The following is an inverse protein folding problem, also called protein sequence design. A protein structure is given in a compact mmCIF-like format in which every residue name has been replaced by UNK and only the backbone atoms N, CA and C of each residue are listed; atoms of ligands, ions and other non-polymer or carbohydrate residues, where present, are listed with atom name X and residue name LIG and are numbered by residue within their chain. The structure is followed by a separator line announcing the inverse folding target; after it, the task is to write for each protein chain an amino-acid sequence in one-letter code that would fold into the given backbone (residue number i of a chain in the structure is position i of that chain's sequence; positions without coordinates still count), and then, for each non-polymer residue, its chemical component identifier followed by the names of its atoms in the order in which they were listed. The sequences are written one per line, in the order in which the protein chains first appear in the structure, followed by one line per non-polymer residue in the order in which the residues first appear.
data_IF_424037498095
#
_entry.id   IF_424037498095
#
_cell.length_a   1.000
_cell.length_b   1.000
_cell.length_c   1.000
_cell.angle_alpha   90.00
_cell.angle_beta   90.00
_cell.angle_gamma   90.00
#
_symmetry.space_group_name_H-M   'P 1'
#
loop_
_entity.id
_entity.type
_entity.pdbx_description
1 polymer ?
#
# COMPACT_ATOMS: atom_id res chain seq x y z
N UNK A 1 21.04 0.78 -8.78
CA UNK A 1 20.54 1.68 -9.76
C UNK A 1 19.13 1.53 -10.33
N UNK A 2 18.09 0.21 -9.30
CA UNK A 2 16.82 0.12 -9.65
C UNK A 2 16.39 1.37 -8.83
N UNK A 3 16.70 1.88 -7.52
CA UNK A 3 15.90 2.85 -6.78
C UNK A 3 15.33 4.06 -7.84
N UNK A 4 16.45 4.32 -8.52
CA UNK A 4 16.06 5.85 -9.41
C UNK A 4 15.30 5.60 -10.20
N UNK A 5 15.20 3.61 -11.19
CA UNK A 5 14.04 3.56 -12.09
C UNK A 5 12.55 3.55 -11.27
N UNK A 6 13.17 2.88 -9.81
CA UNK A 6 11.55 2.59 -9.44
C UNK A 6 10.77 3.91 -9.03
N UNK A 7 11.64 4.88 -8.55
CA UNK A 7 11.04 6.59 -7.57
C UNK A 7 10.79 7.25 -8.88
N UNK A 8 11.72 7.12 -10.20
CA UNK A 8 11.10 7.85 -11.66
C UNK A 8 10.28 6.96 -11.65
N UNK A 9 9.67 6.06 -11.89
CA UNK A 9 8.27 5.36 -12.26
C UNK A 9 7.36 5.84 -11.38
N UNK A 10 7.88 5.64 -10.40
CA UNK A 10 6.21 6.55 -9.29
C UNK A 10 5.92 7.68 -9.66
N UNK A 11 7.14 8.75 -9.58
CA UNK A 11 6.80 9.81 -9.61
C UNK A 11 5.92 10.41 -11.55
N UNK A 12 6.13 9.81 -12.36
CA UNK A 12 6.01 9.57 -13.39
C UNK A 12 4.50 9.73 -13.24
N UNK A 13 3.74 8.23 -12.88
CA UNK A 13 2.27 7.62 -12.65
C UNK A 13 1.65 9.06 -11.51
N UNK A 14 2.34 9.53 -10.44
CA UNK A 14 1.67 10.93 -9.83
C UNK A 14 1.64 11.69 -10.65
N UNK A 15 1.96 12.05 -11.64
CA UNK A 15 2.83 13.43 -12.13
C UNK A 15 1.17 13.65 -13.79
N UNK A 16 1.51 12.22 -13.89
CA UNK A 16 0.80 11.43 -15.27
C UNK A 16 -0.93 11.64 -14.42
N UNK A 17 -0.74 10.98 -13.64
CA UNK A 17 -2.68 11.55 -12.38
C UNK A 17 -3.09 12.96 -12.06
N UNK A 18 -2.01 13.67 -12.18
CA UNK A 18 -2.20 14.90 -11.50
C UNK A 18 -2.98 15.94 -12.96
N UNK A 19 -4.27 16.02 -12.80
CA UNK A 19 -5.03 16.74 -13.81
C UNK A 19 -4.73 18.04 -14.06
N UNK A 20 -4.07 19.05 -14.86
CA UNK A 20 -3.23 19.77 -15.55
C UNK A 20 -4.20 21.07 -15.75
N UNK A 21 -5.58 20.63 -16.12
CA UNK A 21 -6.84 21.48 -16.93
C UNK A 21 -7.85 21.11 -16.35
N UNK A 22 -8.73 21.91 -16.39
CA UNK A 22 -10.48 21.58 -15.70
C UNK A 22 -10.78 21.24 -16.49
N UNK A 23 -10.90 20.63 -18.03
CA UNK A 23 -11.14 19.75 -19.19
C UNK A 23 -10.80 17.83 -18.64
N UNK A 24 -9.51 18.29 -18.73
CA UNK A 24 -8.65 16.80 -18.50
C UNK A 24 -9.27 16.55 -16.60
N UNK A 25 -9.90 17.81 -15.71
CA UNK A 25 -9.70 16.72 -14.48
C UNK A 25 -11.94 16.26 -14.53
N UNK A 26 -12.70 16.44 -15.75
CA UNK A 26 -13.74 15.83 -15.65
C UNK A 26 -13.34 14.58 -16.15
N UNK A 27 -12.88 14.25 -17.17
CA UNK A 27 -12.59 12.92 -17.74
C UNK A 27 -11.78 12.29 -17.11
N UNK A 28 -10.84 12.49 -16.20
CA UNK A 28 -10.33 11.78 -15.21
C UNK A 28 -10.52 11.73 -13.78
N UNK A 29 -11.72 12.21 -13.55
CA UNK A 29 -12.75 12.23 -12.69
C UNK A 29 -13.57 11.00 -13.10
N UNK A 30 -14.29 11.00 -14.40
CA UNK A 30 -15.15 10.09 -15.09
C UNK A 30 -14.70 8.63 -15.04
N UNK A 31 -13.23 8.68 -15.57
CA UNK A 31 -12.72 7.28 -15.77
C UNK A 31 -12.76 6.49 -14.00
N UNK A 32 -12.17 7.63 -13.19
CA UNK A 32 -11.68 6.93 -11.74
C UNK A 32 -13.35 6.55 -11.46
N UNK A 33 -14.45 7.54 -11.91
CA UNK A 33 -15.86 6.92 -10.83
C UNK A 33 -16.19 5.83 -11.70
N UNK A 34 -15.91 5.27 -12.95
CA UNK A 34 -16.23 4.15 -13.82
C UNK A 34 -15.17 2.67 -12.80
N UNK A 35 -13.95 3.54 -12.41
CA UNK A 35 -13.20 2.18 -11.90
C UNK A 35 -13.84 1.69 -10.38
N UNK A 36 -14.52 3.27 -9.65
CA UNK A 36 -15.06 2.77 -8.54
C UNK A 36 -16.37 2.37 -8.66
N UNK A 37 -17.18 2.49 -9.91
CA UNK A 37 -18.08 1.88 -9.74
C UNK A 37 -17.94 0.42 -10.05
N UNK A 38 -17.01 -0.20 -10.61
CA UNK A 38 -16.81 -1.95 -11.17
C UNK A 38 -16.13 -2.26 -9.69
N UNK A 39 -15.11 -1.69 -8.60
CA UNK A 39 -15.50 -2.18 -7.68
C UNK A 39 -16.41 -2.46 -6.83
N UNK A 40 -17.41 -1.20 -7.00
CA UNK A 40 -18.88 -0.96 -5.98
C UNK A 40 -19.34 -2.49 -6.19
N UNK A 41 -19.48 -2.76 -7.68
CA UNK A 41 -20.30 -4.14 -8.42
C UNK A 41 -19.23 -5.18 -8.41
N UNK A 42 -18.15 -5.26 -8.27
CA UNK A 42 -17.55 -6.52 -7.54
C UNK A 42 -18.23 -6.77 -5.65
N UNK A 43 -18.00 -6.00 -5.15
CA UNK A 43 -18.62 -5.71 -3.81
C UNK A 43 -20.01 -6.08 -3.52
N UNK A 44 -20.70 -5.66 -4.26
CA UNK A 44 -22.15 -6.50 -3.98
C UNK A 44 -22.07 -7.32 -4.93
N UNK A 45 -21.19 -8.57 -5.64
CA UNK A 45 -21.46 -10.02 -6.19
C UNK A 45 -20.62 -10.56 -4.72
N UNK A 46 -19.53 -10.23 -4.04
CA UNK A 46 -18.62 -10.56 -3.09
C UNK A 46 -18.82 -9.86 -2.10
N UNK A 47 -19.51 -9.70 -0.94
CA UNK A 47 -19.63 -9.15 0.30
C UNK A 47 -18.61 -9.48 1.12
N UNK A 48 -18.36 -10.58 1.35
CA UNK A 48 -16.92 -11.59 2.30
C UNK A 48 -15.74 -10.71 1.98
N UNK A 49 -15.60 -10.91 0.76
CA UNK A 49 -14.44 -10.10 -0.02
C UNK A 49 -13.76 -8.71 0.51
N UNK A 50 -15.10 -8.44 0.42
CA UNK A 50 -15.07 -6.59 0.60
C UNK A 50 -14.75 -6.12 2.17
N UNK A 51 -15.19 -7.31 2.72
CA UNK A 51 -15.66 -7.22 4.18
C UNK A 51 -14.05 -7.25 4.98
N UNK A 52 -13.24 -8.12 4.89
CA UNK A 52 -12.00 -8.75 5.06
C UNK A 52 -11.02 -7.32 4.42
N UNK A 53 -11.57 -7.63 2.78
CA UNK A 53 -10.51 -6.01 2.60
C UNK A 53 -10.27 -5.11 3.04
N UNK A 54 -12.00 -4.79 3.59
CA UNK A 54 -12.04 -3.16 4.52
C UNK A 54 -11.49 -3.43 5.91
N UNK A 55 -10.83 -4.41 6.27
CA UNK A 55 -10.72 -4.38 7.45
C UNK A 55 -9.04 -4.20 7.52
N UNK A 56 -8.28 -4.90 6.50
CA UNK A 56 -6.75 -4.60 6.09
C UNK A 56 -6.25 -3.37 5.71
N UNK A 57 -7.70 -2.81 4.63
CA UNK A 57 -7.16 -1.10 4.37
C UNK A 57 -7.85 -0.39 5.39
N UNK A 58 -8.50 -0.42 6.49
CA UNK A 58 -8.76 0.16 7.38
C UNK A 58 -7.49 0.82 8.69
N UNK A 59 -6.46 -0.18 8.44
CA UNK A 59 -5.21 -0.59 9.35
C UNK A 59 -3.81 0.19 8.62
N UNK A 60 -4.24 0.52 6.99
CA UNK A 60 -3.62 0.76 6.22
C UNK A 60 -3.67 2.21 6.16
N UNK A 61 -4.93 2.79 6.26
CA UNK A 61 -5.12 3.80 6.76
C UNK A 61 -5.08 4.90 7.50
N UNK A 62 -4.85 4.10 8.62
CA UNK A 62 -4.66 4.23 10.01
C UNK A 62 -3.28 4.84 10.57
N UNK A 63 -2.65 3.69 9.80
CA UNK A 63 -0.81 4.14 9.68
C UNK A 63 -0.34 5.08 8.86
N UNK A 64 -1.25 5.07 7.71
CA UNK A 64 -1.15 6.27 6.73
C UNK A 64 -1.55 7.74 7.16
N UNK A 65 -2.24 8.23 7.94
CA UNK A 65 -2.80 8.80 8.86
C UNK A 65 -2.08 9.65 10.14
N UNK A 66 -1.59 8.14 10.86
CA UNK A 66 -0.06 8.77 12.05
C UNK A 66 0.58 8.81 10.81
N UNK A 67 1.65 8.45 9.73
CA UNK A 67 2.64 8.28 9.08
C UNK A 67 2.80 10.36 8.45
N UNK A 68 1.12 10.41 8.29
CA UNK A 68 1.35 11.68 7.76
C UNK A 68 1.51 13.02 8.98
N UNK A 69 0.71 12.79 10.22
CA UNK A 69 1.35 13.70 11.03
C UNK A 69 2.24 13.50 11.81
N UNK A 70 3.65 12.65 11.54
CA UNK A 70 4.69 12.37 11.94
C UNK A 70 5.47 13.63 11.02
N UNK A 71 5.30 13.22 9.84
CA UNK A 71 6.11 14.15 8.93
C UNK A 71 5.97 15.78 9.09
N UNK A 72 4.39 15.94 9.12
CA UNK A 72 3.92 17.13 9.56
C UNK A 72 4.74 17.79 10.36
N UNK A 73 4.76 16.76 11.79
CA UNK A 73 5.14 17.56 12.63
C UNK A 73 6.97 17.45 12.59
N UNK A 74 7.51 17.26 11.80
CA UNK A 74 9.21 17.34 11.31
C UNK A 74 9.07 18.18 10.37
N UNK A 75 7.87 18.57 9.49
CA UNK A 75 8.40 19.74 9.08
C UNK A 75 8.12 21.17 9.70
N UNK A 76 7.18 21.05 10.24
CA UNK A 76 6.63 22.28 11.10
C UNK A 76 7.87 22.08 12.47
N UNK A 77 8.73 21.00 12.75
CA UNK A 77 10.03 21.39 13.85
C UNK A 77 9.65 20.85 14.77
N UNK A 78 8.43 20.53 15.30
CA UNK A 78 7.77 19.81 16.39
C UNK A 78 8.78 18.15 16.97
N UNK A 79 9.63 18.83 17.33
CA UNK A 79 10.56 17.54 17.68
C UNK A 79 9.46 17.06 19.06
N UNK A 80 9.66 15.73 19.37
CA UNK A 80 8.39 14.87 19.92
C UNK A 80 9.15 15.36 21.75
N UNK A 81 10.10 15.92 21.80
CA UNK A 81 10.92 16.26 23.00
C UNK A 81 10.75 17.45 23.69
N UNK A 82 9.71 18.56 22.92
CA UNK A 82 9.11 19.33 23.38
C UNK A 82 7.94 19.07 24.30
N UNK A 83 7.53 17.64 24.13
CA UNK A 83 6.32 17.54 25.33
C UNK A 83 6.80 16.60 26.17
N UNK A 84 7.67 17.23 26.84
CA UNK A 84 8.81 16.37 28.09
C UNK A 84 8.59 17.35 29.23
N UNK A 85 7.54 17.64 30.18
CA UNK A 85 7.60 18.52 31.33
C UNK A 85 7.43 17.36 32.52
N UNK A 86 8.59 16.23 32.68
CA UNK A 86 9.25 15.61 33.52
C UNK A 86 8.43 14.62 34.35
N UNK A 87 9.01 13.50 35.38
CA UNK A 87 10.44 13.36 35.06
C UNK A 87 10.83 11.77 35.64
N UNK A 88 12.21 11.38 34.98
CA UNK A 88 13.01 10.51 35.20
C UNK A 88 12.45 8.96 35.23
N UNK A 89 12.67 8.11 34.57
CA UNK A 89 13.14 6.81 34.81
C UNK A 89 14.59 5.91 34.03
N UNK A 90 15.65 6.32 34.34
CA UNK A 90 16.99 5.88 33.86
C UNK A 90 16.16 3.82 33.52
N UNK A 91 16.10 4.06 32.22
CA UNK A 91 16.79 2.51 31.64
C UNK A 91 17.23 2.57 30.64
N UNK A 92 18.81 2.63 30.52
CA UNK A 92 19.40 2.46 29.39
C UNK A 92 19.05 0.99 28.90
N UNK A 93 18.21 0.68 27.86
CA UNK A 93 17.82 -0.83 27.56
C UNK A 93 18.86 -0.71 25.91
N UNK A 94 19.47 -1.82 25.77
CA UNK A 94 20.16 -1.72 24.17
C UNK A 94 18.80 -2.51 23.04
N UNK A 95 17.70 -2.36 23.18
CA UNK A 95 16.76 -2.35 22.48
C UNK A 95 16.23 -1.70 21.57
N UNK A 96 16.20 -0.55 21.48
CA UNK A 96 16.20 0.60 20.78
C UNK A 96 16.73 0.88 19.41
N UNK A 97 17.65 -0.07 19.34
CA UNK A 97 18.52 -0.14 17.78
C UNK A 97 17.35 -1.08 16.90
N UNK A 98 16.62 -2.38 17.51
CA UNK A 98 15.79 -3.27 16.91
C UNK A 98 14.34 -2.31 16.14
N UNK A 99 14.30 -1.43 16.59
CA UNK A 99 12.91 -0.64 16.52
C UNK A 99 12.62 -0.12 14.85
N UNK A 100 14.14 -0.32 14.33
CA UNK A 100 14.30 0.30 13.19
C UNK A 100 14.51 -0.31 12.02
N UNK A 101 14.68 -1.59 12.21
CA UNK A 101 14.73 -2.91 11.20
C UNK A 101 13.78 -2.54 10.58
N UNK A 102 13.51 -2.51 8.99
CA UNK A 102 12.85 -2.80 8.03
C UNK A 102 12.51 -4.62 7.92
N UNK A 103 10.82 -5.47 7.87
CA UNK A 103 10.91 -6.40 7.93
C UNK A 103 11.18 -6.94 6.59
N UNK A 104 12.35 -7.68 7.06
CA UNK A 104 12.85 -8.14 5.44
C UNK A 104 11.84 -9.46 5.09
N UNK A 105 11.49 -8.88 3.83
CA UNK A 105 10.50 -9.78 2.93
C UNK A 105 11.25 -10.73 2.03
N UNK A 106 11.69 -11.87 2.99
CA UNK A 106 12.33 -13.40 2.25
C UNK A 106 11.59 -13.58 0.83
N UNK A 107 11.69 -13.08 -0.14
CA UNK A 107 11.10 -13.62 -1.47
C UNK A 107 11.81 -14.44 -2.30
N UNK A 108 12.72 -15.67 -1.06
CA UNK A 108 12.99 -16.59 -1.92
C UNK A 108 12.30 -17.79 -1.38
N UNK A 109 11.89 -17.37 -0.24
CA UNK A 109 10.32 -18.46 0.32
C UNK A 109 9.02 -18.47 -0.89
N UNK A 110 9.19 -18.97 -2.11
CA UNK A 110 8.13 -19.12 -2.67
C UNK A 110 7.32 -20.30 -2.14
N UNK A 111 6.49 -20.32 -1.40
CA UNK A 111 5.73 -21.47 -0.80
C UNK A 111 5.04 -22.16 -1.97
N UNK A 112 5.96 -23.02 -2.42
CA UNK A 112 5.62 -23.76 -3.71
C UNK A 112 4.45 -24.49 -3.32
N UNK A 113 3.31 -24.27 -3.19
CA UNK A 113 2.24 -25.03 -2.61
C UNK A 113 1.60 -26.07 -3.49
N UNK A 114 2.00 -26.14 -4.90
CA UNK A 114 1.52 -26.71 -5.64
C UNK A 114 2.38 -28.23 -6.19
N UNK A 115 1.04 -29.01 -6.33
CA UNK A 115 1.44 -30.24 -6.21
C UNK A 115 1.90 -30.51 -8.42
N UNK A 116 2.75 -31.74 -7.89
CA UNK A 116 3.65 -31.58 -9.52
C UNK A 116 2.33 -32.13 -10.28
N UNK A 117 0.69 -32.02 -10.27
CA UNK A 117 -0.32 -32.50 -11.09
C UNK A 117 -0.98 -31.14 -11.32
N UNK A 118 -0.56 -30.27 -10.35
CA UNK A 118 -1.57 -28.92 -10.58
C UNK A 118 -0.83 -27.91 -11.76
N UNK A 119 0.70 -28.58 -12.09
CA UNK A 119 1.40 -27.86 -13.08
C UNK A 119 1.16 -28.40 -14.73
N UNK A 120 0.40 -29.63 -14.52
CA UNK A 120 0.10 -29.70 -15.76
C UNK A 120 -1.56 -29.18 -16.50
N UNK A 121 -1.64 -29.23 -17.64
CA UNK A 121 -2.18 -27.92 -18.06
C UNK A 121 -3.64 -28.78 -18.43
N UNK A 122 -4.34 -28.51 -17.45
CA UNK A 122 -5.81 -29.55 -17.45
C UNK A 122 -7.03 -28.98 -18.82
N UNK A 123 -6.78 -27.95 -19.32
CA UNK A 123 -7.19 -27.65 -20.61
C UNK A 123 -6.75 -27.23 -21.88
N UNK A 124 -6.83 -28.61 -22.23
CA UNK A 124 -6.62 -27.92 -24.35
C UNK A 124 -8.33 -27.69 -24.33
N UNK A 125 -8.11 -26.74 -25.05
CA UNK A 125 -9.30 -26.21 -25.73
C UNK A 125 -10.11 -26.84 -26.79
N UNK A 126 -11.05 -27.00 -27.75
CA UNK A 126 -11.90 -27.60 -28.40
C UNK A 126 -10.73 -27.74 -29.50
N UNK A 127 -10.22 -29.50 -29.75
CA UNK A 127 -9.64 -29.17 -30.98
C UNK A 127 -10.40 -28.67 -32.52
N UNK A 128 -9.67 -28.20 -32.93
CA UNK A 128 -10.45 -27.36 -34.29
C UNK A 128 -10.78 -28.12 -35.19
N UNK A 129 -11.74 -28.03 -35.71
CA UNK A 129 -12.41 -28.90 -37.06
C UNK A 129 -12.27 -28.02 -38.50
#
# INVERSE_FOLDING_TARGET
MLFLIRTAFWLMIIVLLLPTDAHQRSEVYGTAQAAVNDVATFCDRNPETCARGKDAFSVLVQKAQFGARMLMDLINGRTPADEQDSPSQDMRSPEASALFEPARFDMSASQDTLNPEDREEAWSGPAGT
#
